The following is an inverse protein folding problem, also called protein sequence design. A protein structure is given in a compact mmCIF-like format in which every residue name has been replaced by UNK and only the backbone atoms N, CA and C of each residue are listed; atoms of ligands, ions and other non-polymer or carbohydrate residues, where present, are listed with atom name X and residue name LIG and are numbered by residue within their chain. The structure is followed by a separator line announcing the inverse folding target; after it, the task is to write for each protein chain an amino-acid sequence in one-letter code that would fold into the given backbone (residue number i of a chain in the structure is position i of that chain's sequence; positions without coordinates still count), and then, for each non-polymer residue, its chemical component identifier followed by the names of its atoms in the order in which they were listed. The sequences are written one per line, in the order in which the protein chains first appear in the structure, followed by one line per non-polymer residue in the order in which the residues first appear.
data_IF_013544385768
#
_entry.id   IF_013544385768
#
_cell.length_a   1.000
_cell.length_b   1.000
_cell.length_c   1.000
_cell.angle_alpha   90.00
_cell.angle_beta   90.00
_cell.angle_gamma   90.00
#
_symmetry.space_group_name_H-M   'P 1'
#
loop_
_entity.id
_entity.type
_entity.pdbx_description
1 polymer ?
#
# COMPACT_ATOMS: atom_id res chain seq x y z
N UNK A 1 1.39 -0.81 3.54
CA UNK A 1 0.32 -1.26 4.51
C UNK A 1 -0.77 -0.89 3.99
N UNK A 2 -1.53 -2.37 4.02
CA UNK A 2 -3.01 -2.46 3.59
C UNK A 2 -3.77 -2.10 4.64
N UNK A 3 -5.01 -1.24 4.81
CA UNK A 3 -5.96 -1.00 5.43
C UNK A 3 -6.99 -1.26 4.68
N UNK A 4 -8.39 -1.82 5.39
CA UNK A 4 -9.72 -1.75 4.81
C UNK A 4 -10.39 -0.44 4.13
N UNK A 5 -10.04 0.57 4.59
CA UNK A 5 -10.33 1.61 4.44
C UNK A 5 -8.98 2.66 4.80
N UNK A 6 -8.94 3.89 4.52
CA UNK A 6 -8.44 4.80 4.46
C UNK A 6 -8.27 5.77 5.94
N UNK A 7 -9.62 5.61 6.25
CA UNK A 7 -9.38 6.34 7.28
C UNK A 7 -9.45 5.11 8.80
N UNK A 8 -9.74 4.27 8.42
CA UNK A 8 -9.09 2.78 9.62
C UNK A 8 -7.65 3.50 9.26
N UNK A 9 -6.78 3.24 8.98
CA UNK A 9 -5.49 3.45 8.06
C UNK A 9 -4.89 4.63 8.69
N UNK A 10 -5.32 5.09 8.59
CA UNK A 10 -4.84 6.81 9.46
C UNK A 10 -5.38 6.69 10.78
N UNK A 11 -6.23 6.47 11.58
CA UNK A 11 -7.08 6.12 12.70
C UNK A 11 -5.97 5.28 13.31
N UNK A 12 -5.44 4.33 12.74
CA UNK A 12 -4.20 2.80 13.45
C UNK A 12 -3.09 3.89 13.66
N UNK A 13 -2.82 4.68 12.13
CA UNK A 13 -1.27 5.79 12.89
C UNK A 13 -0.92 6.57 13.76
N UNK A 14 -2.33 6.84 13.75
CA UNK A 14 -2.21 7.82 14.89
C UNK A 14 -2.47 7.18 16.81
N UNK A 15 -3.23 6.05 16.50
CA UNK A 15 -2.78 5.25 18.48
C UNK A 15 -1.83 4.24 18.33
N UNK A 16 -1.33 3.91 16.89
CA UNK A 16 -0.45 3.00 17.16
C UNK A 16 1.48 3.98 16.89
N UNK A 17 1.56 4.51 16.02
CA UNK A 17 2.70 5.45 15.69
C UNK A 17 2.78 7.27 16.33
N UNK A 18 1.95 7.69 16.86
CA UNK A 18 1.58 8.70 17.19
C UNK A 18 1.67 9.47 16.04
N UNK A 19 1.73 9.46 14.81
CA UNK A 19 1.46 9.89 13.32
C UNK A 19 0.28 10.14 12.61
N UNK A 20 -0.31 11.46 12.35
CA UNK A 20 -0.86 11.82 11.49
C UNK A 20 -0.21 11.44 9.83
N UNK A 21 -0.69 10.37 8.94
CA UNK A 21 -0.52 10.15 7.56
C UNK A 21 -0.51 11.32 6.62
N UNK A 22 0.16 11.56 6.04
CA UNK A 22 0.09 13.21 4.95
C UNK A 22 -0.73 12.86 3.76
N UNK A 23 -1.59 13.04 3.01
CA UNK A 23 -2.33 13.40 1.98
C UNK A 23 -1.46 12.42 0.83
N UNK A 24 -1.50 10.83 0.23
CA UNK A 24 -1.08 10.81 -1.23
C UNK A 24 -2.24 11.10 -2.42
N UNK A 25 -2.66 10.41 -2.99
CA UNK A 25 -3.22 10.36 -4.28
C UNK A 25 -4.01 9.32 -4.47
N UNK A 26 -4.56 9.10 -5.42
CA UNK A 26 -5.55 7.86 -6.03
C UNK A 26 -4.70 7.69 -7.06
N UNK A 27 -5.09 6.06 -7.62
CA UNK A 27 -4.50 5.24 -8.92
C UNK A 27 -5.58 4.69 -9.28
N UNK A 28 -6.29 5.46 -10.47
CA UNK A 28 -7.52 5.32 -11.13
C UNK A 28 -7.18 4.00 -11.40
N UNK A 29 -6.06 3.49 -12.67
CA UNK A 29 -5.64 2.20 -12.66
C UNK A 29 -6.44 0.90 -11.92
N UNK A 30 -5.82 1.32 -10.54
CA UNK A 30 -6.27 0.30 -9.75
C UNK A 30 -7.07 0.23 -8.60
N UNK A 31 -7.81 1.57 -8.90
CA UNK A 31 -8.72 2.04 -7.85
C UNK A 31 -8.36 1.69 -6.72
N UNK A 32 -7.46 2.21 -6.12
CA UNK A 32 -7.07 2.54 -4.81
C UNK A 32 -6.51 3.98 -4.39
N UNK A 33 -6.19 4.32 -3.54
CA UNK A 33 -5.87 5.32 -2.60
C UNK A 33 -5.14 5.42 -1.51
N UNK A 34 -4.05 6.25 -1.00
CA UNK A 34 -3.19 6.24 -0.42
C UNK A 34 -2.91 7.73 0.51
N UNK A 35 -2.33 7.20 1.51
CA UNK A 35 -1.24 8.31 2.28
C UNK A 35 -0.29 7.59 2.24
N UNK A 36 0.77 8.55 3.05
CA UNK A 36 2.12 8.48 3.26
C UNK A 36 2.66 9.14 4.44
N UNK A 37 3.84 7.85 5.07
CA UNK A 37 4.79 8.78 6.05
C UNK A 37 6.00 8.51 5.70
N UNK A 38 6.43 9.83 5.93
CA UNK A 38 8.28 9.56 5.94
C UNK A 38 8.94 8.98 6.83
N UNK A 39 9.24 7.53 6.39
CA UNK A 39 10.40 7.30 7.24
C UNK A 39 11.81 7.18 7.11
N UNK A 40 12.21 8.09 5.90
CA UNK A 40 13.86 8.43 6.20
C UNK A 40 14.74 8.85 6.88
N UNK A 41 16.18 8.25 6.56
CA UNK A 41 17.09 8.49 7.08
C UNK A 41 18.24 8.69 6.85
N UNK A 42 19.25 8.75 7.55
CA UNK A 42 20.40 9.07 6.50
C UNK A 42 21.14 7.79 5.66
N UNK A 43 20.77 6.54 5.88
CA UNK A 43 21.37 5.51 5.77
C UNK A 43 19.93 4.63 4.49
N UNK A 44 18.62 5.36 4.55
CA UNK A 44 17.56 5.33 3.24
C UNK A 44 16.91 6.60 3.23
N UNK A 45 17.57 7.72 2.88
CA UNK A 45 17.34 9.12 2.55
C UNK A 45 15.61 9.35 1.66
N UNK A 46 15.18 7.91 0.90
CA UNK A 46 14.17 7.81 0.39
C UNK A 46 13.16 6.81 0.77
N UNK A 47 13.42 6.49 1.78
CA UNK A 47 12.16 5.61 2.49
C UNK A 47 10.75 6.24 2.89
N UNK A 48 9.86 5.71 2.59
CA UNK A 48 8.55 5.90 3.07
C UNK A 48 7.50 4.53 3.52
N UNK A 49 6.30 5.03 4.52
CA UNK A 49 5.68 3.86 4.40
C UNK A 49 4.58 4.69 4.23
N UNK A 50 3.81 3.17 2.97
CA UNK A 50 2.24 3.75 2.57
C UNK A 50 1.31 3.53 2.84
N UNK A 51 0.56 3.67 3.40
CA UNK A 51 -0.74 3.24 4.14
C UNK A 51 -1.94 3.02 2.41
N UNK A 52 -2.20 2.52 2.05
CA UNK A 52 -2.66 2.05 0.58
C UNK A 52 -4.23 1.37 1.40
N UNK A 53 -5.06 1.26 0.64
CA UNK A 53 -6.39 0.78 0.82
C UNK A 53 -7.33 0.73 -0.90
N UNK A 54 -8.29 -0.06 -1.33
CA UNK A 54 -9.15 -0.36 -2.00
C UNK A 54 -10.48 1.24 -2.11
N UNK A 55 -10.47 2.07 -2.89
CA UNK A 55 -11.46 3.17 -3.20
C UNK A 55 -12.75 2.64 -3.89
N UNK A 56 -13.49 2.56 -2.37
CA UNK A 56 -14.95 1.37 -3.15
C UNK A 56 -15.74 2.34 -3.68
N UNK A 57 -15.33 3.97 -3.71
CA UNK A 57 -16.04 4.52 -4.33
C UNK A 57 -15.15 4.73 -5.93
N UNK A 58 -14.11 4.19 -6.46
CA UNK A 58 -13.58 4.43 -7.54
C UNK A 58 -13.72 3.55 -8.23
N UNK A 59 -14.28 3.52 -9.78
CA UNK A 59 -14.09 2.15 -10.57
C UNK A 59 -12.58 1.92 -10.67
N UNK A 60 -11.99 0.76 -10.83
CA UNK A 60 -10.69 0.36 -11.13
C UNK A 60 -10.51 0.25 -13.01
N UNK A 61 -9.60 0.64 -13.53
CA UNK A 61 -9.53 1.00 -14.85
C UNK A 61 -8.89 -0.22 -15.26
N UNK A 62 -8.50 -1.43 -14.53
CA UNK A 62 -8.29 -2.42 -14.86
C UNK A 62 -9.12 -3.41 -15.86
N UNK A 63 -8.74 -4.19 -16.58
CA UNK A 63 -9.86 -5.17 -17.48
C UNK A 63 -10.18 -5.96 -15.68
N UNK A 64 -11.86 -6.18 -16.65
CA UNK A 64 -12.02 -7.39 -15.30
C UNK A 64 -11.34 -8.92 -14.60
N UNK A 65 -11.00 -9.08 -16.05
CA UNK A 65 -10.07 -10.33 -15.39
C UNK A 65 -8.83 -10.37 -15.09
N UNK A 66 -8.51 -8.60 -14.72
CA UNK A 66 -6.69 -8.27 -14.32
C UNK A 66 -7.08 -8.51 -12.55
N UNK A 67 -6.04 -8.30 -11.61
CA UNK A 67 -6.03 -8.21 -10.38
C UNK A 67 -4.92 -7.20 -9.95
N UNK A 68 -5.73 -6.11 -8.97
CA UNK A 68 -4.75 -5.26 -8.19
C UNK A 68 -3.61 -5.78 -7.74
N UNK A 69 -2.51 -4.23 -7.34
CA UNK A 69 -1.42 -4.89 -6.85
C UNK A 69 -1.41 -5.34 -5.62
N UNK A 70 -0.35 -6.23 -5.17
CA UNK A 70 -0.33 -6.54 -3.75
C UNK A 70 -1.13 -7.53 -3.28
N UNK A 71 -1.76 -8.57 -4.10
CA UNK A 71 -3.05 -9.43 -4.18
C UNK A 71 -3.96 -8.48 -3.05
N UNK A 72 -4.34 -7.60 -3.18
CA UNK A 72 -5.57 -6.04 -2.71
C UNK A 72 -6.72 -7.11 -2.76
N UNK A 73 -7.19 -7.74 -3.83
CA UNK A 73 -8.35 -8.38 -4.37
C UNK A 73 -8.90 -9.99 -3.97
N UNK A 74 -7.38 -10.64 -3.00
CA UNK A 74 -7.66 -11.67 -2.45
C UNK A 74 -8.36 -11.87 -0.99
N UNK A 75 -9.30 -12.67 -0.88
CA UNK A 75 -10.68 -12.29 0.12
C UNK A 75 -10.12 -13.02 1.35
N UNK A 76 -9.06 -14.24 1.29
CA UNK A 76 -7.90 -14.15 2.49
C UNK A 76 -7.24 -12.81 3.08
N UNK A 77 -6.35 -12.48 2.29
CA UNK A 77 -6.04 -11.14 2.75
C UNK A 77 -6.93 -9.89 3.16
N UNK A 78 -8.27 -10.11 2.66
CA UNK A 78 -9.01 -8.53 2.88
C UNK A 78 -9.98 -9.43 4.53
N UNK A 79 -10.28 -10.54 4.47
CA UNK A 79 -11.07 -11.26 5.64
C UNK A 79 -9.68 -10.61 6.91
N UNK A 80 -8.42 -11.10 6.67
CA UNK A 80 -7.33 -10.95 7.97
C UNK A 80 -6.69 -9.61 8.29
N UNK A 81 -7.26 -8.03 7.33
CA UNK A 81 -6.98 -7.00 7.12
C UNK A 81 -8.23 -6.21 8.25
N UNK A 82 -9.45 -7.12 8.09
CA UNK A 82 -10.68 -6.89 8.42
C UNK A 82 -10.78 -7.18 10.11
N UNK A 83 -10.62 -8.12 10.28
CA UNK A 83 -10.15 -8.78 11.47
C UNK A 83 -9.13 -8.18 12.49
N UNK A 84 -7.53 -8.20 11.57
CA UNK A 84 -6.73 -7.57 12.46
C UNK A 84 -6.05 -6.25 12.13
N UNK A 85 -6.86 -5.44 11.66
CA UNK A 85 -6.89 -4.44 11.07
C UNK A 85 -5.31 -4.04 10.21
N UNK A 86 -4.72 -2.72 10.30
CA UNK A 86 -3.67 -2.56 9.19
C UNK A 86 -2.35 -3.03 9.42
N UNK A 87 -1.84 -3.55 8.08
CA UNK A 87 -0.49 -4.41 8.11
C UNK A 87 0.17 -4.27 7.08
N UNK A 88 1.20 -4.99 7.23
CA UNK A 88 2.61 -4.83 6.47
C UNK A 88 2.21 -6.03 5.62
N UNK A 89 2.41 -5.40 4.26
CA UNK A 89 2.10 -6.80 3.31
C UNK A 89 2.48 -6.70 1.53
N UNK A 90 3.76 -6.22 1.72
CA UNK A 90 4.83 -6.08 0.70
C UNK A 90 5.88 -4.69 0.61
N UNK A 91 6.65 -5.23 0.27
CA UNK A 91 7.93 -4.45 0.01
C UNK A 91 8.46 -3.65 -1.04
N UNK A 92 7.84 -2.20 -2.14
CA UNK A 92 8.78 -2.07 -3.01
C UNK A 92 10.12 -0.99 -2.88
N UNK A 93 10.78 -2.23 -3.95
CA UNK A 93 12.63 -1.78 -3.53
C UNK A 93 12.46 -0.60 -4.87
N UNK A 94 13.31 0.61 -4.73
CA UNK A 94 13.73 1.79 -6.26
C UNK A 94 15.33 0.66 -6.38
N UNK A 95 15.26 0.25 -7.93
CA UNK A 95 16.27 -0.31 -8.70
C UNK A 95 16.60 0.29 -9.61
N UNK A 96 17.97 0.59 -10.24
CA UNK A 96 18.65 1.10 -11.14
C UNK A 96 17.78 0.76 -12.34
N UNK A 97 17.58 -0.91 -12.53
CA UNK A 97 17.38 -1.48 -13.83
C UNK A 97 16.46 -2.83 -12.86
N UNK A 98 15.12 -3.08 -13.29
CA UNK A 98 14.09 -3.95 -12.56
C UNK A 98 14.60 -5.50 -13.19
N UNK A 99 14.71 -5.73 -15.08
CA UNK A 99 15.21 -6.84 -15.29
C UNK A 99 16.53 -7.31 -14.51
N UNK A 100 17.07 -6.57 -14.56
CA UNK A 100 18.33 -6.90 -13.84
C UNK A 100 18.49 -7.61 -12.62
N UNK A 101 17.57 -6.55 -11.61
CA UNK A 101 17.56 -7.00 -10.25
C UNK A 101 16.86 -8.15 -10.29
N UNK A 102 15.85 -8.80 -11.18
CA UNK A 102 14.83 -9.61 -11.21
C UNK A 102 15.50 -10.83 -11.24
N UNK A 103 16.43 -10.85 -12.58
CA UNK A 103 17.65 -11.99 -13.06
C UNK A 103 18.56 -12.42 -11.85
N UNK A 104 19.36 -11.28 -11.10
CA UNK A 104 19.90 -11.70 -9.89
C UNK A 104 19.05 -12.20 -8.35
N UNK A 105 17.91 -12.31 -8.79
CA UNK A 105 17.00 -13.46 -7.71
C UNK A 105 16.78 -15.10 -8.15
N UNK A 106 17.34 -15.35 -9.49
CA UNK A 106 16.78 -16.88 -9.92
C UNK A 106 17.53 -17.64 -9.68
#
# INVERSE_FOLDING_TARGET
MLAADLASGVAWCERTLGITPTAGGEHPLMGTHNRILNVSSPAHPRAYLEVIAINKGATSAIPSSGRRWFDMDDAALQQQVADHGPQLIHWVAAVPDVEAGCAALA
#
